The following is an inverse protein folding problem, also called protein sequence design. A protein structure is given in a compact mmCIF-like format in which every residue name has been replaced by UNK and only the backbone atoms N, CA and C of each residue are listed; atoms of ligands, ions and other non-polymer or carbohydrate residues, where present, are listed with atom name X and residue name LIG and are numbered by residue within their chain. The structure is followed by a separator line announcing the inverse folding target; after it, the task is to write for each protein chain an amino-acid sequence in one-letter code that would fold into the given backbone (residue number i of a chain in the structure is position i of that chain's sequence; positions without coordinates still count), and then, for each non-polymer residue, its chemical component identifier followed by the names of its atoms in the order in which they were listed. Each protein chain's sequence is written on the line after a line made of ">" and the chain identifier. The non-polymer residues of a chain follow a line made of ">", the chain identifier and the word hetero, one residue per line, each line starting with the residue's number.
data_IF_126507972711
#
_entry.id   IF_126507972711
#
_cell.length_a   1.000
_cell.length_b   1.000
_cell.length_c   1.000
_cell.angle_alpha   90.00
_cell.angle_beta   90.00
_cell.angle_gamma   90.00
#
_symmetry.space_group_name_H-M   'P 1'
#
loop_
_entity.id
_entity.type
_entity.pdbx_description
1 polymer ?
#
# COMPACT_ATOMS: atom_id res chain seq x y z
N UNK A 1 32.26 11.35 22.01
CA UNK A 1 32.37 11.69 20.81
C UNK A 1 32.11 10.59 20.26
N UNK A 2 30.48 10.59 19.43
CA UNK A 2 29.99 10.09 17.77
C UNK A 2 30.07 11.36 17.00
N UNK A 3 30.35 11.43 15.88
CA UNK A 3 31.06 11.99 14.77
C UNK A 3 29.50 12.40 13.63
N UNK A 4 29.60 13.47 13.32
CA UNK A 4 29.02 14.28 12.06
C UNK A 4 29.21 13.71 11.04
N UNK A 5 27.88 13.39 10.92
CA UNK A 5 27.90 13.00 9.12
C UNK A 5 27.32 13.78 8.26
N UNK A 6 27.76 14.64 7.67
CA UNK A 6 27.32 15.61 6.30
C UNK A 6 26.85 14.79 5.36
N UNK A 7 25.37 14.76 4.81
CA UNK A 7 24.81 14.38 3.65
C UNK A 7 24.45 15.20 2.87
N UNK A 8 25.64 15.01 1.79
CA UNK A 8 25.56 15.84 0.74
C UNK A 8 24.20 15.26 -0.23
N UNK A 9 23.29 15.79 -0.63
CA UNK A 9 22.12 15.70 -1.53
C UNK A 9 22.86 16.07 -3.05
N UNK A 10 22.61 14.79 -4.23
CA UNK A 10 22.01 15.47 -5.56
C UNK A 10 21.00 16.02 -5.93
N UNK A 11 20.90 16.89 -6.74
CA UNK A 11 19.81 17.83 -7.48
C UNK A 11 19.39 16.86 -8.32
N UNK A 12 18.30 16.85 -8.39
CA UNK A 12 17.73 15.95 -9.65
C UNK A 12 16.83 16.70 -10.65
N UNK A 13 17.02 17.03 -11.69
CA UNK A 13 16.36 17.89 -12.51
C UNK A 13 15.05 17.33 -13.55
N UNK A 14 14.16 17.56 -14.36
CA UNK A 14 13.39 17.18 -15.02
C UNK A 14 12.49 16.51 -14.84
N UNK A 15 10.95 16.28 -15.41
CA UNK A 15 10.84 16.86 -16.21
C UNK A 15 9.55 17.41 -16.70
N UNK A 16 9.23 18.46 -17.57
CA UNK A 16 8.14 19.46 -17.47
C UNK A 16 6.82 18.13 -18.43
N UNK A 17 5.68 18.04 -18.36
CA UNK A 17 4.74 17.86 -19.46
C UNK A 17 3.77 18.78 -20.07
N UNK A 18 3.64 19.41 -21.22
CA UNK A 18 2.92 20.30 -21.43
C UNK A 18 1.53 19.81 -22.21
N UNK A 19 0.96 21.02 -22.24
CA UNK A 19 -0.77 20.55 -23.54
C UNK A 19 -1.70 19.37 -22.49
N UNK A 20 -2.95 19.51 -23.23
CA UNK A 20 -3.57 20.53 -23.80
C UNK A 20 -5.16 21.01 -23.04
N UNK A 21 -5.55 22.06 -23.51
CA UNK A 21 -6.86 22.62 -23.04
C UNK A 21 -7.53 22.09 -24.32
N UNK A 22 -8.59 21.09 -24.34
CA UNK A 22 -9.95 20.62 -24.59
C UNK A 22 -10.83 21.51 -24.99
N UNK A 23 -11.69 22.52 -26.11
CA UNK A 23 -12.83 23.27 -26.56
C UNK A 23 -13.81 22.26 -26.87
N UNK A 24 -14.55 22.69 -26.64
CA UNK A 24 -15.68 21.83 -27.29
C UNK A 24 -16.28 21.87 -28.40
N UNK A 25 -16.20 20.40 -29.27
CA UNK A 25 -16.65 20.42 -30.68
C UNK A 25 -18.04 20.00 -29.92
N UNK A 26 -18.72 21.37 -31.24
CA UNK A 26 -20.25 20.69 -31.67
C UNK A 26 -20.26 19.76 -32.75
N UNK A 27 -21.02 18.87 -33.08
CA UNK A 27 -21.54 17.96 -33.69
C UNK A 27 -21.53 18.42 -35.15
N UNK A 28 -20.61 16.83 -35.73
CA UNK A 28 -21.32 16.33 -37.18
C UNK A 28 -20.83 14.98 -36.92
N UNK A 29 -22.02 14.61 -38.01
CA UNK A 29 -22.29 13.04 -38.09
C UNK A 29 -22.84 12.74 -40.00
N UNK A 30 -21.73 11.89 -40.56
CA UNK A 30 -22.37 10.98 -41.31
C UNK A 30 -21.46 10.01 -41.49
N UNK A 31 -22.52 8.85 -41.56
CA UNK A 31 -22.51 7.77 -42.03
C UNK A 31 -21.63 7.43 -42.51
N UNK A 32 -20.37 6.20 -42.08
CA UNK A 32 -19.24 5.30 -42.54
C UNK A 32 -19.42 4.20 -42.22
N UNK A 33 -20.04 3.25 -42.38
CA UNK A 33 -19.50 1.97 -42.62
C UNK A 33 -18.96 0.95 -41.54
N UNK A 34 -19.53 1.11 -40.30
CA UNK A 34 -19.03 0.91 -39.23
C UNK A 34 -18.51 -0.36 -39.42
N UNK A 35 -17.47 -0.44 -39.34
CA UNK A 35 -16.61 -1.97 -39.21
C UNK A 35 -17.07 -2.19 -37.44
N UNK A 36 -17.58 -3.90 -37.50
CA UNK A 36 -18.07 -3.75 -36.10
C UNK A 36 -16.91 -4.04 -35.24
N UNK A 37 -17.22 -3.39 -34.08
CA UNK A 37 -16.27 -3.65 -32.75
C UNK A 37 -15.68 -4.23 -32.53
N UNK A 38 -14.44 -5.15 -33.10
CA UNK A 38 -13.90 -6.17 -32.45
C UNK A 38 -14.17 -5.99 -30.87
N UNK A 39 -14.97 -7.23 -30.26
CA UNK A 39 -14.74 -6.89 -29.08
C UNK A 39 -14.21 -6.75 -28.17
N UNK A 40 -13.93 -5.37 -27.44
CA UNK A 40 -12.68 -5.70 -26.67
C UNK A 40 -12.74 -6.55 -25.57
N UNK A 41 -10.92 -7.21 -25.76
CA UNK A 41 -11.00 -8.93 -24.72
C UNK A 41 -11.66 -8.29 -23.79
N UNK A 42 -12.97 -9.23 -22.99
CA UNK A 42 -13.18 -8.88 -21.53
C UNK A 42 -11.73 -9.47 -20.86
N UNK A 43 -11.05 -8.58 -20.52
CA UNK A 43 -9.85 -9.01 -19.68
C UNK A 43 -10.72 -9.77 -18.20
N UNK A 44 -10.53 -11.14 -17.96
CA UNK A 44 -11.11 -11.18 -16.39
C UNK A 44 -10.95 -10.49 -15.73
N UNK A 45 -11.74 -10.22 -14.64
CA UNK A 45 -11.74 -9.52 -13.20
C UNK A 45 -10.66 -10.04 -12.63
N UNK A 46 -10.07 -9.77 -12.26
CA UNK A 46 -8.72 -10.32 -11.73
C UNK A 46 -8.97 -10.53 -10.52
N UNK A 47 -9.14 -12.13 -9.61
CA UNK A 47 -9.34 -12.73 -8.90
C UNK A 47 -8.77 -12.08 -7.56
N UNK A 48 -10.05 -11.26 -7.03
CA UNK A 48 -9.52 -10.37 -5.63
C UNK A 48 -9.97 -11.30 -4.98
N UNK A 49 -9.07 -11.68 -3.42
CA UNK A 49 -9.44 -12.64 -2.54
C UNK A 49 -8.56 -11.82 -1.28
N UNK A 50 -9.94 -11.78 -0.12
CA UNK A 50 -9.66 -10.82 0.93
C UNK A 50 -8.54 -11.97 2.23
N UNK A 51 -7.65 -11.33 2.42
CA UNK A 51 -6.14 -11.90 3.60
C UNK A 51 -6.60 -11.19 5.01
N UNK A 52 -6.25 -11.99 5.99
CA UNK A 52 -6.22 -11.34 7.32
C UNK A 52 -4.60 -12.03 7.77
N UNK A 53 -3.88 -11.43 7.91
CA UNK A 53 -2.44 -11.22 8.69
C UNK A 53 -2.44 -10.65 10.51
N UNK A 54 -1.77 -11.63 11.26
CA UNK A 54 -1.31 -11.31 12.29
C UNK A 54 0.06 -11.58 12.48
N UNK A 55 0.64 -10.40 12.79
CA UNK A 55 2.34 -10.69 12.94
C UNK A 55 3.10 -9.64 14.37
N UNK A 56 4.07 -9.97 14.18
CA UNK A 56 5.12 -8.30 14.72
C UNK A 56 5.53 -7.77 13.51
N UNK A 57 5.26 -6.47 13.78
CA UNK A 57 5.81 -5.09 12.49
C UNK A 57 8.27 -5.45 12.79
N UNK A 58 8.16 -5.45 11.99
CA UNK A 58 9.17 -5.88 11.93
C UNK A 58 10.01 -4.15 11.14
N UNK A 59 9.16 -3.84 10.51
CA UNK A 59 9.75 -2.38 9.76
C UNK A 59 8.70 -2.01 8.81
N UNK A 60 8.52 -0.68 8.48
CA UNK A 60 7.51 0.35 8.06
C UNK A 60 8.32 1.13 6.69
N UNK A 61 7.97 1.51 5.55
CA UNK A 61 8.17 2.69 5.06
C UNK A 61 7.00 3.20 4.91
N UNK A 62 7.03 4.65 3.93
CA UNK A 62 5.84 5.09 3.16
C UNK A 62 4.70 4.67 2.83
N UNK A 63 4.72 3.39 2.16
CA UNK A 63 3.64 2.82 1.55
C UNK A 63 3.95 1.32 1.76
N UNK A 64 4.43 0.58 2.73
CA UNK A 64 4.42 -1.01 2.69
C UNK A 64 4.89 -1.15 4.19
N UNK A 65 4.54 -2.19 4.41
CA UNK A 65 4.57 -2.92 6.11
C UNK A 65 5.92 -4.40 5.64
N UNK A 66 6.93 -4.65 6.64
CA UNK A 66 7.23 -5.59 6.69
C UNK A 66 6.85 -6.10 7.93
N UNK A 67 5.99 -7.36 7.97
CA UNK A 67 5.93 -7.82 9.75
C UNK A 67 6.54 -9.61 9.27
N UNK A 68 6.52 -10.10 10.48
CA UNK A 68 7.15 -11.24 10.97
C UNK A 68 5.65 -11.98 11.07
N UNK A 69 5.01 -12.69 10.42
CA UNK A 69 3.76 -13.52 10.56
C UNK A 69 3.66 -14.21 11.85
N UNK A 70 2.71 -14.12 12.64
CA UNK A 70 2.47 -15.45 13.54
C UNK A 70 1.35 -16.28 13.33
N UNK A 71 0.41 -15.34 12.64
CA UNK A 71 -1.01 -16.44 12.29
C UNK A 71 -1.78 -15.56 11.47
N UNK A 72 -3.17 -16.51 10.67
CA UNK A 72 -4.15 -15.73 9.74
C UNK A 72 -3.34 -16.66 8.25
N UNK A 73 -3.66 -16.17 6.84
CA UNK A 73 -3.58 -16.71 5.92
C UNK A 73 -2.08 -17.15 5.04
N UNK A 74 -1.27 -16.70 5.78
CA UNK A 74 0.19 -16.97 5.50
C UNK A 74 0.76 -18.21 6.28
N UNK A 75 2.04 -18.78 5.94
CA UNK A 75 2.60 -19.50 6.69
C UNK A 75 3.61 -19.16 7.72
N UNK A 76 3.42 -19.41 9.17
CA UNK A 76 4.00 -19.20 9.72
C UNK A 76 5.29 -18.99 10.25
N UNK A 77 6.07 -17.39 10.81
CA UNK A 77 6.96 -17.55 11.04
C UNK A 77 7.87 -17.13 9.62
N UNK A 78 7.23 -16.77 8.96
CA UNK A 78 7.79 -16.02 7.19
C UNK A 78 7.67 -14.16 8.04
N UNK A 79 8.59 -13.90 6.86
CA UNK A 79 8.63 -11.93 6.96
C UNK A 79 7.78 -12.43 5.56
N UNK A 80 6.60 -11.07 5.94
CA UNK A 80 5.81 -10.59 4.62
C UNK A 80 5.71 -9.45 4.18
N UNK A 81 6.11 -8.80 3.21
CA UNK A 81 5.97 -7.38 2.89
C UNK A 81 4.45 -6.97 2.10
N UNK A 82 4.33 -6.04 3.20
CA UNK A 82 2.58 -5.72 2.55
C UNK A 82 2.52 -4.32 1.80
N UNK A 83 1.78 -4.21 0.84
CA UNK A 83 1.84 -3.06 0.03
C UNK A 83 0.12 -2.36 1.34
N UNK A 84 0.75 -1.13 1.24
CA UNK A 84 -0.65 -0.05 2.30
C UNK A 84 -1.27 0.35 1.04
N UNK A 85 -2.64 0.55 0.68
CA UNK A 85 -3.19 1.32 0.16
C UNK A 85 -3.27 2.83 0.91
N UNK A 86 -2.99 3.77 0.10
CA UNK A 86 -3.46 5.21 -0.16
C UNK A 86 -4.51 5.61 0.91
N UNK A 87 -5.61 4.87 1.04
CA UNK A 87 -7.08 4.70 1.65
C UNK A 87 -7.28 3.88 2.86
N UNK A 88 -5.73 3.48 3.10
CA UNK A 88 -6.19 2.49 3.99
C UNK A 88 -6.41 3.03 5.16
N UNK A 89 -6.86 2.04 6.28
CA UNK A 89 -7.43 2.70 7.56
C UNK A 89 -6.04 2.32 8.22
N UNK A 90 -5.60 2.90 9.11
CA UNK A 90 -4.04 2.41 10.16
C UNK A 90 -4.60 3.48 11.44
N UNK A 91 -4.47 1.95 12.49
CA UNK A 91 -5.03 2.52 13.90
C UNK A 91 -4.11 1.76 14.55
N UNK A 92 -3.68 2.61 15.34
CA UNK A 92 -3.15 2.40 16.93
C UNK A 92 -3.55 2.77 18.41
N UNK A 93 -3.81 1.15 18.86
CA UNK A 93 -4.70 1.34 20.58
C UNK A 93 -6.28 1.81 20.23
N UNK A 94 -6.63 1.61 18.59
CA UNK A 94 -8.24 2.18 18.28
C UNK A 94 -7.91 3.49 17.69
N UNK A 95 -6.95 3.95 17.74
CA UNK A 95 -6.71 5.32 17.21
C UNK A 95 -6.51 5.75 15.63
N UNK A 96 -6.90 6.16 14.88
CA UNK A 96 -6.72 6.30 13.40
C UNK A 96 -5.28 7.08 13.47
N UNK A 97 -4.17 6.83 12.91
CA UNK A 97 -3.12 6.77 12.72
C UNK A 97 -2.52 7.02 11.32
N UNK A 98 -0.88 7.13 11.17
CA UNK A 98 -0.15 7.30 10.17
C UNK A 98 1.06 5.99 10.13
N UNK A 99 1.62 5.63 9.17
CA UNK A 99 2.45 4.43 8.93
C UNK A 99 3.79 4.85 9.91
N UNK A 100 4.34 6.19 9.85
CA UNK A 100 5.12 6.36 10.45
C UNK A 100 5.20 6.25 12.10
N UNK A 101 3.52 7.03 12.33
CA UNK A 101 3.56 6.33 13.98
C UNK A 101 3.13 5.02 14.47
N UNK A 102 3.67 4.25 13.76
CA UNK A 102 3.82 2.97 14.08
C UNK A 102 5.30 2.06 14.30
N UNK A 103 5.18 2.00 16.42
CA UNK A 103 6.28 1.35 16.16
C UNK A 103 6.41 0.04 16.15
N UNK A 104 7.93 -0.35 15.49
CA UNK A 104 8.81 -1.50 15.53
C UNK A 104 8.35 -2.15 16.69
N UNK A 105 8.10 -3.97 15.93
CA UNK A 105 7.79 -4.87 17.81
C UNK A 105 6.30 -5.02 18.18
N UNK A 106 5.61 -4.21 17.57
CA UNK A 106 4.13 -4.08 17.75
C UNK A 106 3.26 -5.23 17.51
N UNK A 107 2.54 -5.72 17.81
CA UNK A 107 1.70 -6.98 17.30
C UNK A 107 0.60 -6.32 16.14
N UNK A 108 0.68 -6.30 15.04
CA UNK A 108 -0.17 -6.10 13.87
C UNK A 108 -0.94 -6.92 13.16
N UNK A 109 -2.64 -6.21 13.16
CA UNK A 109 -3.48 -7.22 12.39
C UNK A 109 -3.66 -6.22 11.01
N UNK A 110 -3.13 -7.20 10.23
CA UNK A 110 -3.04 -6.57 9.02
C UNK A 110 -4.30 -7.57 8.17
N UNK A 111 -5.57 -6.79 7.85
CA UNK A 111 -6.44 -7.20 6.90
C UNK A 111 -6.72 -6.52 5.25
N UNK A 112 -6.90 -7.06 4.10
CA UNK A 112 -6.65 -6.25 2.63
C UNK A 112 -7.06 -7.27 1.65
N UNK A 113 -6.86 -7.08 0.43
CA UNK A 113 -7.04 -7.86 -0.51
C UNK A 113 -5.67 -8.20 -1.35
N UNK A 114 -5.75 -9.65 -1.92
CA UNK A 114 -5.06 -10.07 -2.98
C UNK A 114 -5.49 -10.04 -4.14
N UNK A 115 -4.51 -9.51 -5.20
CA UNK A 115 -4.82 -9.58 -6.61
C UNK A 115 -3.44 -10.35 -7.10
N UNK A 116 -3.50 -11.06 -7.88
CA UNK A 116 -2.21 -11.68 -8.78
C UNK A 116 -0.83 -11.50 -8.14
N UNK A 117 -0.88 -11.98 -6.84
CA UNK A 117 -0.23 -12.57 -5.63
C UNK A 117 0.33 -11.23 -4.95
N UNK A 118 -0.21 -10.12 -5.62
CA UNK A 118 0.39 -8.68 -4.43
C UNK A 118 -0.98 -8.40 -3.84
N UNK A 119 -0.11 -8.34 -2.20
CA UNK A 119 -1.18 -7.99 -1.25
C UNK A 119 -1.36 -6.90 -0.68
N UNK A 120 -2.31 -6.01 -0.88
CA UNK A 120 -2.81 -4.73 -0.63
C UNK A 120 -3.60 -4.64 0.42
N UNK A 121 -3.03 -3.95 1.65
CA UNK A 121 -3.81 -3.97 3.28
C UNK A 121 -4.66 -2.71 2.99
N UNK A 122 -6.01 -2.78 3.48
CA UNK A 122 -7.00 -1.72 3.38
C UNK A 122 -7.13 -0.94 4.93
N UNK A 123 -7.05 -2.02 5.91
CA UNK A 123 -6.88 -2.10 7.33
C UNK A 123 -5.88 -2.69 7.83
N UNK A 124 -5.17 -1.53 8.77
CA UNK A 124 -4.22 -1.66 9.67
C UNK A 124 -4.22 -1.75 11.00
N UNK A 125 -4.70 -2.71 11.98
CA UNK A 125 -4.70 -2.21 13.75
C UNK A 125 -3.59 -2.88 14.00
N UNK A 126 -2.60 -1.84 15.05
CA UNK A 126 -1.70 -2.31 15.63
C UNK A 126 -2.02 -2.04 17.59
N UNK A 127 -1.33 -2.63 17.93
CA UNK A 127 -1.54 -2.67 19.17
C UNK A 127 -0.49 -2.59 19.77
N UNK A 128 0.11 -1.50 20.32
CA UNK A 128 1.39 -1.12 21.23
C UNK A 128 1.75 -2.18 22.30
N UNK A 129 2.37 -3.44 22.14
CA UNK A 129 2.54 -4.24 23.36
C UNK A 129 3.58 -3.62 24.45
N UNK A 130 2.95 -3.03 24.97
CA UNK A 130 3.50 -2.46 26.36
C UNK A 130 4.64 -2.95 26.66
N UNK A 131 6.13 -2.07 27.09
CA UNK A 131 7.48 -2.60 26.79
C UNK A 131 7.29 -3.44 27.87
N UNK A 132 7.73 -4.61 27.55
CA UNK A 132 8.83 -6.01 28.26
C UNK A 132 10.14 -5.18 28.68
N UNK A 133 9.53 -4.01 30.03
CA UNK A 133 11.13 -3.55 30.45
C UNK A 133 10.54 -2.14 31.40
N UNK A 134 9.98 -2.29 32.40
CA UNK A 134 9.86 -1.47 33.48
C UNK A 134 9.75 -1.88 34.37
N UNK A 135 10.75 -3.17 34.89
CA UNK A 135 11.22 -3.61 36.47
C UNK A 135 12.03 -2.75 36.59
N UNK A 136 12.57 -1.95 37.55
CA UNK A 136 13.38 -1.15 37.90
C UNK A 136 13.38 -1.20 39.58
#
# INVERSE_FOLDING_TARGET
>A
MRRLALVVLPLVAGSIIAGSIGAPALADSPNGHGRKPVPAERTKPARTTSFALTGTLTGTTASTLTLSVKGGTAPRGTTVTVSVAATARITLNDKTTTVDALPAGARVTVTGTQTDGVRTATRVQVKAEKEPGDDR
#
